data_IF_842669900972
#
_entry.id   IF_842669900972
#
_cell.length_a   1.000
_cell.length_b   1.000
_cell.length_c   1.000
_cell.angle_alpha   90.00
_cell.angle_beta   90.00
_cell.angle_gamma   90.00
#
_symmetry.space_group_name_H-M   'P 1'
#
loop_
_entity.id
_entity.type
_entity.pdbx_description
1 polymer ?
#
# COMPACT_ATOMS: atom_id res chain seq x y z
N UNK A 1 -54.99 -58.11 41.83
CA UNK A 1 -54.23 -58.01 41.38
C UNK A 1 -53.83 -59.67 40.40
N UNK A 2 -53.56 -59.38 39.16
CA UNK A 2 -53.31 -61.01 38.88
C UNK A 2 -51.62 -61.04 39.33
N UNK A 3 -51.28 -61.98 40.01
CA UNK A 3 -49.51 -61.89 40.38
C UNK A 3 -48.68 -62.90 39.24
N UNK A 4 -48.55 -61.82 38.32
CA UNK A 4 -47.91 -62.63 36.80
C UNK A 4 -46.34 -63.20 37.15
N UNK A 5 -45.97 -64.22 37.50
CA UNK A 5 -44.59 -64.72 38.42
C UNK A 5 -43.62 -64.12 37.16
N UNK A 6 -43.78 -64.66 35.54
CA UNK A 6 -43.22 -64.71 34.86
C UNK A 6 -42.62 -63.07 34.56
N UNK A 7 -43.19 -62.17 34.10
CA UNK A 7 -42.86 -61.17 33.81
C UNK A 7 -43.02 -60.00 35.14
N UNK A 8 -41.90 -59.22 35.62
CA UNK A 8 -41.83 -58.22 36.83
C UNK A 8 -41.61 -56.80 35.77
N UNK A 9 -43.07 -56.35 35.82
CA UNK A 9 -43.11 -54.91 35.01
C UNK A 9 -42.24 -53.92 36.44
N UNK A 10 -42.33 -54.31 37.46
CA UNK A 10 -41.49 -53.37 38.51
C UNK A 10 -39.94 -53.47 38.04
N UNK A 11 -39.22 -54.73 37.79
CA UNK A 11 -37.94 -54.96 37.78
C UNK A 11 -37.91 -54.13 36.16
N UNK A 12 -38.78 -54.14 34.91
CA UNK A 12 -38.28 -53.85 33.84
C UNK A 12 -38.38 -52.10 33.85
N UNK A 13 -39.30 -51.33 34.69
CA UNK A 13 -38.97 -50.28 34.79
C UNK A 13 -38.10 -49.65 35.31
N UNK A 14 -37.81 -50.55 36.58
CA UNK A 14 -36.59 -50.08 37.36
C UNK A 14 -35.07 -49.95 36.59
N UNK A 15 -34.86 -51.14 35.55
CA UNK A 15 -34.10 -51.23 33.99
C UNK A 15 -34.07 -50.23 33.53
N UNK A 16 -34.87 -50.00 33.02
CA UNK A 16 -35.38 -48.64 32.21
C UNK A 16 -34.76 -47.39 32.48
N UNK A 17 -35.31 -47.35 33.55
CA UNK A 17 -34.80 -45.92 34.36
C UNK A 17 -33.23 -45.97 34.88
N UNK A 18 -33.16 -47.09 34.96
CA UNK A 18 -31.41 -47.44 35.36
C UNK A 18 -30.55 -46.89 34.09
N UNK A 19 -30.90 -47.31 33.46
CA UNK A 19 -29.86 -47.37 31.79
C UNK A 19 -30.11 -46.03 31.46
N UNK A 20 -31.62 -45.23 31.68
CA UNK A 20 -32.01 -43.97 31.61
C UNK A 20 -30.98 -42.63 32.20
N UNK A 21 -30.29 -42.81 33.39
CA UNK A 21 -29.26 -42.66 34.12
C UNK A 21 -28.02 -42.52 33.75
N UNK A 22 -27.79 -44.12 33.70
CA UNK A 22 -26.68 -44.59 32.82
C UNK A 22 -25.63 -43.17 32.21
N UNK A 23 -26.66 -43.65 31.05
CA UNK A 23 -26.62 -42.75 29.82
C UNK A 23 -26.99 -41.60 30.17
N UNK A 24 -27.33 -40.61 30.67
CA UNK A 24 -27.43 -39.20 31.45
C UNK A 24 -26.19 -38.99 32.25
N UNK A 25 -25.67 -39.66 32.86
CA UNK A 25 -24.24 -39.97 33.72
C UNK A 25 -23.24 -39.62 32.45
N UNK A 26 -23.25 -40.38 31.51
CA UNK A 26 -21.68 -40.70 30.42
C UNK A 26 -21.96 -39.43 30.13
N UNK A 27 -23.48 -39.03 29.70
CA UNK A 27 -23.12 -37.48 28.67
C UNK A 27 -22.23 -36.24 29.93
N UNK A 28 -22.83 -35.95 31.08
CA UNK A 28 -22.29 -34.96 31.99
C UNK A 28 -21.02 -35.33 32.33
N UNK A 29 -20.75 -36.69 32.47
CA UNK A 29 -18.76 -36.50 32.07
C UNK A 29 -18.21 -36.18 30.91
N UNK A 30 -18.86 -36.93 29.49
CA UNK A 30 -18.15 -36.10 28.48
C UNK A 30 -18.10 -34.94 28.43
N UNK A 31 -19.78 -33.78 28.50
CA UNK A 31 -19.37 -32.27 28.75
C UNK A 31 -18.96 -32.02 29.87
N UNK A 32 -18.60 -32.32 31.15
CA UNK A 32 -17.63 -31.70 32.05
C UNK A 32 -16.23 -32.29 31.55
N UNK A 33 -15.80 -33.23 30.77
CA UNK A 33 -14.10 -33.60 30.65
C UNK A 33 -13.72 -33.16 29.08
N UNK A 34 -14.72 -32.57 28.26
CA UNK A 34 -14.54 -31.76 27.23
C UNK A 34 -15.09 -30.26 27.77
N UNK A 35 -15.29 -30.01 28.17
CA UNK A 35 -15.97 -28.50 28.99
C UNK A 35 -17.08 -27.92 27.89
N UNK A 36 -17.33 -28.73 26.84
CA UNK A 36 -18.06 -28.70 25.69
C UNK A 36 -19.85 -29.07 25.92
N UNK A 37 -20.77 -27.98 25.65
CA UNK A 37 -21.97 -28.56 25.78
C UNK A 37 -22.09 -29.65 24.66
N UNK A 38 -21.79 -28.93 23.22
CA UNK A 38 -22.26 -29.84 22.32
C UNK A 38 -20.39 -30.46 21.57
N UNK A 39 -20.94 -31.94 21.81
CA UNK A 39 -19.31 -32.41 21.10
C UNK A 39 -19.57 -33.59 20.35
N UNK A 40 -20.66 -33.44 19.54
CA UNK A 40 -21.03 -34.17 18.65
C UNK A 40 -22.11 -33.84 17.90
N UNK A 41 -22.66 -33.90 16.81
CA UNK A 41 -23.74 -34.09 15.66
C UNK A 41 -25.34 -34.43 16.47
N UNK A 42 -25.05 -35.77 17.33
CA UNK A 42 -26.42 -36.20 17.98
C UNK A 42 -26.89 -34.82 18.99
N UNK A 43 -25.62 -34.37 19.71
CA UNK A 43 -26.53 -33.25 20.70
C UNK A 43 -26.88 -32.13 20.10
N UNK A 44 -26.12 -31.79 19.18
CA UNK A 44 -26.74 -30.22 18.35
C UNK A 44 -26.32 -30.43 17.00
N UNK A 45 -27.07 -30.88 16.26
CA UNK A 45 -26.50 -30.25 14.75
C UNK A 45 -26.52 -29.33 13.81
N UNK A 46 -27.60 -28.60 14.64
CA UNK A 46 -27.63 -26.95 14.18
C UNK A 46 -26.64 -26.24 14.60
N UNK A 47 -26.39 -26.08 15.90
CA UNK A 47 -25.25 -25.80 16.87
C UNK A 47 -24.18 -25.85 16.39
N UNK A 48 -23.78 -27.71 16.28
CA UNK A 48 -22.25 -27.25 15.72
C UNK A 48 -22.75 -27.39 14.41
N UNK A 49 -23.33 -26.57 13.25
CA UNK A 49 -22.78 -26.39 12.49
C UNK A 49 -22.46 -24.72 11.74
N UNK A 50 -23.05 -24.18 13.18
CA UNK A 50 -23.09 -22.74 13.02
C UNK A 50 -21.55 -22.49 13.73
N UNK A 51 -21.51 -23.36 14.82
CA UNK A 51 -20.01 -22.91 15.57
C UNK A 51 -18.89 -23.43 14.67
N UNK A 52 -19.07 -24.52 13.79
CA UNK A 52 -18.13 -24.72 12.47
C UNK A 52 -18.17 -23.59 11.68
N UNK A 53 -18.66 -23.09 11.43
CA UNK A 53 -18.98 -22.28 10.47
C UNK A 53 -18.37 -20.35 11.15
N UNK A 54 -18.49 -20.27 12.83
CA UNK A 54 -17.47 -19.76 13.18
C UNK A 54 -16.44 -19.46 13.23
N UNK A 55 -16.04 -21.00 13.88
CA UNK A 55 -14.48 -21.33 13.74
C UNK A 55 -13.66 -21.12 12.14
N UNK A 56 -14.22 -21.59 11.45
CA UNK A 56 -13.70 -21.01 10.24
C UNK A 56 -13.30 -19.66 9.68
N UNK A 57 -14.69 -18.89 10.06
CA UNK A 57 -14.02 -17.33 10.03
C UNK A 57 -13.36 -16.61 11.03
N UNK A 58 -13.42 -17.29 12.15
CA UNK A 58 -12.30 -16.80 13.45
C UNK A 58 -10.88 -17.27 12.87
N UNK A 59 -10.79 -18.58 12.35
CA UNK A 59 -9.18 -19.02 11.41
C UNK A 59 -8.99 -18.12 10.41
N UNK A 60 -10.03 -17.74 9.84
CA UNK A 60 -9.54 -16.81 8.97
C UNK A 60 -9.26 -15.51 8.74
N UNK A 61 -10.10 -14.92 10.06
CA UNK A 61 -9.95 -13.82 10.26
C UNK A 61 -8.19 -13.51 10.94
N UNK A 62 -7.84 -15.05 11.95
CA UNK A 62 -6.83 -14.71 12.63
C UNK A 62 -5.54 -14.61 11.37
N UNK A 63 -5.56 -15.46 10.17
CA UNK A 63 -5.15 -15.09 9.10
C UNK A 63 -4.56 -13.56 8.35
N UNK A 64 -6.04 -13.24 8.44
CA UNK A 64 -6.15 -11.89 7.87
C UNK A 64 -5.38 -11.10 8.53
N UNK A 65 -5.32 -10.87 9.94
CA UNK A 65 -4.37 -10.23 11.02
C UNK A 65 -3.30 -10.32 10.84
N UNK A 66 -2.73 -11.75 10.13
CA UNK A 66 -1.07 -12.00 10.08
C UNK A 66 -1.03 -11.55 8.71
N UNK A 67 -1.74 -11.76 7.60
CA UNK A 67 -1.29 -11.04 6.62
C UNK A 67 -1.34 -9.31 6.85
N UNK A 68 -2.35 -8.97 7.37
CA UNK A 68 -2.54 -7.09 7.32
C UNK A 68 -0.67 -6.85 7.93
N UNK A 69 -0.39 -7.63 9.00
CA UNK A 69 1.10 -7.06 9.53
C UNK A 69 2.01 -7.43 9.08
N UNK A 70 1.92 -8.52 8.23
CA UNK A 70 3.37 -8.95 6.84
C UNK A 70 2.91 -7.54 5.57
N UNK A 71 1.48 -6.84 5.73
CA UNK A 71 1.63 -5.77 4.67
C UNK A 71 1.90 -4.85 5.38
N UNK A 72 1.74 -4.24 6.29
CA UNK A 72 2.73 -3.45 7.21
C UNK A 72 4.35 -3.53 7.37
N UNK A 73 4.49 -4.94 7.23
CA UNK A 73 6.30 -5.36 7.55
C UNK A 73 6.85 -4.57 6.03
N UNK A 74 6.01 -5.12 5.17
CA UNK A 74 6.30 -4.78 3.25
C UNK A 74 6.47 -2.99 3.00
N UNK A 75 5.23 -2.88 3.51
CA UNK A 75 5.05 -0.82 3.51
C UNK A 75 6.40 -0.47 4.69
N UNK A 76 6.72 -0.69 5.44
CA UNK A 76 7.82 -0.47 6.04
C UNK A 76 8.93 -0.53 5.70
N UNK A 77 9.41 -1.66 5.34
CA UNK A 77 10.90 -2.22 4.17
C UNK A 77 10.65 -1.41 2.54
N UNK A 78 9.65 -0.54 2.56
CA UNK A 78 9.30 -0.17 1.41
C UNK A 78 9.81 1.11 1.45
N UNK A 79 9.41 1.72 2.84
CA UNK A 79 9.32 3.43 3.35
C UNK A 79 10.90 3.24 3.56
N UNK A 80 11.45 2.76 4.29
CA UNK A 80 13.26 2.56 4.57
C UNK A 80 13.65 2.95 3.27
N UNK A 81 13.59 2.45 2.35
CA UNK A 81 14.30 2.15 1.13
C UNK A 81 13.92 3.60 0.25
N UNK A 82 12.52 4.20 0.33
CA UNK A 82 12.03 5.61 -0.26
C UNK A 82 13.07 6.26 0.56
N UNK A 83 12.91 6.32 1.59
CA UNK A 83 13.82 7.75 3.01
C UNK A 83 15.42 7.41 2.10
N UNK A 84 15.88 6.55 2.05
CA UNK A 84 17.56 6.68 1.10
C UNK A 84 17.20 7.53 -0.22
N UNK A 85 16.13 6.90 -0.93
CA UNK A 85 16.28 7.53 -2.08
C UNK A 85 16.40 8.96 -1.88
N UNK A 86 15.42 9.71 -1.03
CA UNK A 86 14.88 11.26 -0.76
C UNK A 86 15.75 11.81 -0.20
N UNK A 87 16.93 11.13 0.65
CA UNK A 87 18.25 11.51 1.08
C UNK A 87 18.96 12.09 -0.06
N UNK A 88 19.62 10.84 -0.67
CA UNK A 88 20.12 10.83 -1.96
C UNK A 88 19.76 11.89 -2.96
N UNK A 89 18.32 12.16 -3.30
CA UNK A 89 17.86 13.41 -3.58
C UNK A 89 18.43 14.44 -3.38
N UNK A 90 18.04 15.12 -2.03
CA UNK A 90 18.03 16.35 -1.22
C UNK A 90 20.16 16.36 -1.19
N UNK A 91 20.45 15.61 -1.20
CA UNK A 91 21.84 15.59 -1.24
C UNK A 91 22.41 16.35 -2.67
N UNK A 92 21.86 15.55 -4.19
CA UNK A 92 22.05 15.79 -4.96
C UNK A 92 21.53 17.09 -5.23
N UNK A 93 20.33 17.53 -4.30
CA UNK A 93 19.88 19.23 -4.86
C UNK A 93 21.05 20.23 -4.44
N UNK A 94 21.51 20.14 -3.21
CA UNK A 94 22.38 19.95 -2.28
C UNK A 94 23.50 20.94 -3.32
N UNK A 95 24.28 19.51 -3.97
CA UNK A 95 25.30 19.86 -4.60
C UNK A 95 25.17 20.11 -5.94
N UNK A 96 23.67 20.51 -6.71
CA UNK A 96 23.25 21.52 -8.08
C UNK A 96 23.35 22.72 -7.55
N UNK A 97 22.39 23.10 -5.83
CA UNK A 97 23.26 24.49 -5.68
C UNK A 97 23.63 25.11 -5.71
N UNK A 98 25.02 24.43 -5.05
CA UNK A 98 26.48 24.30 -4.77
C UNK A 98 27.29 24.46 -6.27
N UNK A 99 26.99 24.16 -7.38
CA UNK A 99 27.30 23.75 -8.67
C UNK A 99 27.46 25.23 -9.32
N UNK A 100 25.90 25.03 -9.30
CA UNK A 100 25.22 27.02 -9.69
C UNK A 100 25.91 28.16 -9.21
N UNK A 101 26.78 27.70 -8.34
CA UNK A 101 27.59 29.24 -7.83
C UNK A 101 28.68 29.60 -8.99
N UNK A 102 28.67 30.67 -9.28
CA UNK A 102 29.39 30.73 -10.59
C UNK A 102 31.32 31.32 -9.97
N UNK A 103 31.33 31.28 -8.56
CA UNK A 103 32.65 31.16 -8.25
C UNK A 103 33.31 29.63 -8.48
N UNK A 104 32.59 28.51 -8.58
CA UNK A 104 33.34 27.29 -8.92
C UNK A 104 34.04 27.24 -10.61
N UNK A 105 35.27 27.04 -10.38
CA UNK A 105 36.08 26.24 -10.98
C UNK A 105 35.59 25.32 -12.13
N UNK A 106 35.77 25.03 -13.82
CA UNK A 106 35.25 23.76 -14.24
C UNK A 106 35.92 22.26 -13.66
N UNK A 107 37.28 22.29 -12.63
CA UNK A 107 37.60 21.40 -12.01
C UNK A 107 36.32 20.93 -10.73
N UNK A 108 36.46 22.26 -10.23
CA UNK A 108 35.49 21.29 -8.69
C UNK A 108 33.88 21.14 -9.44
N UNK A 109 32.97 21.69 -10.51
CA UNK A 109 32.00 21.41 -11.14
C UNK A 109 31.78 20.25 -11.66
N UNK A 110 33.13 19.09 -12.04
CA UNK A 110 33.07 18.23 -12.73
C UNK A 110 33.43 17.11 -11.32
N UNK A 111 34.13 17.87 -10.04
CA UNK A 111 34.01 16.78 -9.10
C UNK A 111 32.69 16.88 -8.12
N UNK A 112 32.14 17.51 -8.25
CA UNK A 112 30.19 17.55 -7.78
C UNK A 112 29.61 16.75 -8.53
N UNK A 113 30.14 16.69 -10.26
CA UNK A 113 28.98 15.83 -11.05
C UNK A 113 29.80 14.63 -10.23
N UNK A 114 30.75 14.31 -10.03
CA UNK A 114 31.32 12.87 -9.99
C UNK A 114 30.57 12.32 -8.84
N UNK A 115 30.29 13.14 -8.02
CA UNK A 115 29.36 13.13 -6.40
C UNK A 115 28.09 12.69 -6.93
N UNK A 116 27.42 13.81 -7.70
CA UNK A 116 26.23 13.58 -8.27
C UNK A 116 25.99 11.55 -8.90
N UNK A 117 26.69 11.73 -9.39
CA UNK A 117 26.68 10.50 -10.28
C UNK A 117 26.94 9.15 -9.77
N UNK A 118 27.67 8.65 -8.64
CA UNK A 118 27.92 8.21 -7.87
C UNK A 118 26.14 8.07 -6.86
N UNK A 119 25.44 9.60 -6.57
CA UNK A 119 24.22 9.28 -5.83
C UNK A 119 22.83 8.74 -6.76
N UNK A 120 23.12 8.91 -8.17
CA UNK A 120 22.39 8.62 -8.92
C UNK A 120 22.51 6.94 -9.23
N UNK A 121 23.44 6.80 -8.66
CA UNK A 121 23.77 5.44 -8.93
C UNK A 121 23.57 4.68 -7.79
N UNK A 122 23.72 5.21 -6.94
CA UNK A 122 23.18 4.75 -5.53
C UNK A 122 21.65 4.69 -5.24
N UNK A 123 20.87 5.00 -6.15
CA UNK A 123 19.23 5.05 -6.13
C UNK A 123 18.83 4.66 -6.97
N UNK A 124 19.47 3.87 -8.28
CA UNK A 124 19.24 2.59 -9.19
C UNK A 124 19.54 1.65 -8.15
N UNK A 125 20.76 1.62 -7.26
CA UNK A 125 20.88 0.16 -6.84
C UNK A 125 20.01 0.07 -5.59
N UNK A 126 19.30 0.97 -4.91
CA UNK A 126 18.53 0.69 -3.70
C UNK A 126 16.85 0.46 -4.38
N UNK A 127 16.62 0.71 -5.79
CA UNK A 127 15.50 0.46 -6.01
C UNK A 127 15.48 -0.91 -6.60
N UNK A 128 16.87 -0.96 -7.19
CA UNK A 128 16.68 -2.42 -8.07
C UNK A 128 17.02 -3.68 -7.00
N UNK A 129 17.75 -3.49 -5.76
CA UNK A 129 18.08 -4.23 -4.90
C UNK A 129 16.76 -4.76 -3.79
N UNK A 130 15.95 -3.30 -3.48
CA UNK A 130 15.40 -3.74 -2.21
C UNK A 130 14.33 -4.63 -2.50
N UNK A 131 14.21 -5.61 -1.80
CA UNK A 131 13.57 -6.56 -1.58
C UNK A 131 12.68 -6.91 -0.18
N UNK A 132 11.36 -7.54 -0.52
CA UNK A 132 10.59 -8.21 0.55
C UNK A 132 10.36 -9.77 0.76
N UNK A 133 10.73 -10.82 1.50
CA UNK A 133 10.28 -12.05 0.88
C UNK A 133 10.08 -12.61 -0.77
N UNK A 134 11.46 -11.66 -1.41
CA UNK A 134 11.81 -12.07 -3.15
C UNK A 134 10.70 -10.92 -3.70
N UNK A 135 10.01 -10.39 -2.85
CA UNK A 135 9.34 -9.33 -4.25
C UNK A 135 10.19 -8.40 -3.85
N UNK A 136 10.59 -7.33 -5.73
CA UNK A 136 11.00 -6.37 -5.70
C UNK A 136 10.00 -5.05 -5.78
N UNK A 137 10.49 -4.50 -4.44
CA UNK A 137 9.25 -3.80 -4.26
C UNK A 137 9.28 -2.09 -5.01
N UNK A 138 10.29 -1.43 -5.51
CA UNK A 138 10.73 -0.17 -5.93
C UNK A 138 11.38 -0.40 -7.46
N UNK A 139 11.22 -1.66 -7.78
CA UNK A 139 12.29 -1.92 -9.54
C UNK A 139 11.27 -1.67 -10.25
N UNK A 140 9.70 -1.95 -10.15
CA UNK A 140 8.72 -1.69 -11.39
C UNK A 140 7.13 -1.27 -10.87
N UNK A 141 6.41 -0.68 -11.00
CA UNK A 141 4.62 -0.73 -11.26
C UNK A 141 4.79 -1.88 -10.74
N UNK A 142 3.57 -2.17 -9.74
CA UNK A 142 3.40 -3.22 -9.37
C UNK A 142 2.11 -3.03 -8.06
N UNK A 143 1.22 -3.60 -8.38
CA UNK A 143 -0.22 -3.22 -7.26
C UNK A 143 0.09 -4.79 -5.96
N UNK A 144 0.18 -5.06 -4.81
CA UNK A 144 0.71 -5.96 -4.53
C UNK A 144 -1.06 -6.10 -3.54
N UNK A 145 -1.54 -7.30 -3.46
CA UNK A 145 -3.01 -7.33 -2.71
C UNK A 145 -3.44 -7.88 -1.62
N UNK A 146 -3.43 -7.65 -0.30
CA UNK A 146 -3.01 -8.31 0.45
C UNK A 146 -4.21 -8.96 1.27
N UNK A 147 -4.80 -9.89 1.58
CA UNK A 147 -5.73 -10.73 1.71
C UNK A 147 -6.02 -10.12 3.15
N UNK A 148 -6.87 -9.63 4.06
CA UNK A 148 -6.83 -8.87 5.19
C UNK A 148 -8.90 -9.23 5.47
N UNK A 149 -9.11 -10.23 5.02
CA UNK A 149 -10.90 -10.93 5.47
C UNK A 149 -10.86 -12.09 5.09
N UNK A 150 -11.90 -12.77 5.66
CA UNK A 150 -12.09 -14.40 6.38
C UNK A 150 -12.81 -14.64 4.14
N UNK A 151 -13.23 -14.07 3.87
CA UNK A 151 -13.90 -14.12 2.40
C UNK A 151 -13.12 -14.00 1.63
N UNK A 152 -13.41 -14.71 0.24
CA UNK A 152 -12.73 -13.52 -1.09
C UNK A 152 -13.02 -12.36 -1.61
N UNK A 153 -11.67 -11.63 -2.21
CA UNK A 153 -12.37 -10.29 -2.52
C UNK A 153 -11.81 -9.47 -1.56
N UNK A 154 -11.88 -9.53 -0.12
CA UNK A 154 -11.80 -8.58 1.07
C UNK A 154 -10.03 -8.44 0.65
N UNK A 155 -10.12 -7.78 -0.27
CA UNK A 155 -8.27 -7.29 -0.16
C UNK A 155 -8.01 -5.65 0.45
N UNK A 156 -7.08 -5.89 0.44
CA UNK A 156 -6.38 -4.55 0.58
C UNK A 156 -4.96 -4.32 -0.32
N UNK A 157 -5.09 -3.12 -1.09
CA UNK A 157 -4.06 -3.11 -2.55
C UNK A 157 -3.21 -2.14 -2.05
N UNK A 158 -1.80 -2.63 -1.74
CA UNK A 158 -0.31 -1.45 -1.62
C UNK A 158 0.00 -1.08 -3.66
N UNK A 159 -0.10 -0.28 -3.46
CA UNK A 159 0.42 0.43 -5.19
C UNK A 159 2.10 0.73 -4.75
N UNK A 160 3.17 -0.10 -5.64
CA UNK A 160 4.35 0.32 -5.16
C UNK A 160 4.82 0.72 -6.91
N UNK A 161 5.65 1.89 -7.05
CA UNK A 161 6.06 2.38 -7.86
C UNK A 161 7.57 2.30 -8.27
N UNK A 162 7.86 2.37 -9.51
CA UNK A 162 9.25 2.65 -9.73
C UNK A 162 9.93 3.82 -9.20
N UNK A 163 10.89 3.41 -8.85
CA UNK A 163 11.34 4.68 -8.07
C UNK A 163 12.97 4.71 -8.43
N UNK A 164 13.46 4.69 -10.01
CA UNK A 164 15.28 4.77 -10.47
C UNK A 164 15.04 6.08 -10.85
N UNK A 165 16.38 6.18 -11.63
CA UNK A 165 16.61 7.80 -12.17
C UNK A 165 15.81 7.89 -13.17
N UNK A 166 15.62 6.66 -14.25
CA UNK A 166 14.46 7.02 -15.27
C UNK A 166 13.12 7.41 -14.78
N UNK A 167 12.67 6.99 -13.51
CA UNK A 167 11.20 7.04 -13.57
C UNK A 167 11.22 8.77 -12.61
N UNK A 168 12.09 8.91 -12.19
CA UNK A 168 12.33 10.22 -11.27
C UNK A 168 12.78 11.41 -12.43
N UNK A 169 13.25 11.20 -13.37
CA UNK A 169 13.31 12.00 -14.46
C UNK A 169 14.45 12.59 -14.74
N UNK A 170 15.57 11.62 -14.09
CA UNK A 170 16.89 12.33 -13.43
C UNK A 170 18.15 11.45 -14.63
N UNK A 171 17.39 10.43 -15.87
CA UNK A 171 18.05 10.43 -16.82
C UNK A 171 19.18 11.42 -17.47
N UNK A 172 20.24 11.19 -17.66
CA UNK A 172 21.28 12.35 -18.36
C UNK A 172 21.10 13.32 -17.74
N UNK A 173 21.21 13.30 -15.81
CA UNK A 173 21.24 14.75 -15.17
C UNK A 173 22.55 15.01 -15.26
N UNK A 174 22.91 16.38 -15.59
CA UNK A 174 24.04 16.70 -15.81
C UNK A 174 24.16 18.09 -15.53
N UNK A 175 24.90 18.50 -14.34
CA UNK A 175 25.36 20.07 -13.86
C UNK A 175 26.51 20.67 -14.53
N UNK A 176 27.51 19.88 -15.58
CA UNK A 176 28.41 20.53 -16.37
C UNK A 176 28.03 21.04 -17.73
N UNK A 177 27.00 20.55 -18.39
CA UNK A 177 26.65 21.03 -19.76
C UNK A 177 25.40 22.15 -19.52
N UNK A 178 25.67 22.90 -18.60
CA UNK A 178 24.59 23.71 -18.54
C UNK A 178 24.66 25.04 -19.68
N UNK A 179 23.64 25.11 -20.34
CA UNK A 179 23.50 26.33 -20.90
C UNK A 179 23.94 27.55 -20.44
N UNK A 180 24.25 28.66 -21.28
CA UNK A 180 24.26 29.81 -20.27
C UNK A 180 22.49 30.72 -20.76
N UNK A 181 21.62 30.50 -20.33
CA UNK A 181 20.51 31.47 -20.38
C UNK A 181 20.35 32.59 -19.23
N UNK A 182 19.42 33.55 -20.44
CA UNK A 182 19.13 34.92 -19.94
C UNK A 182 17.82 35.01 -20.28
N UNK A 183 17.05 35.68 -19.06
CA UNK A 183 15.47 35.61 -19.64
C UNK A 183 15.41 37.24 -20.55
N UNK A 184 14.53 36.85 -21.35
CA UNK A 184 14.62 38.06 -22.71
C UNK A 184 13.83 39.27 -21.84
N UNK A 185 14.90 40.40 -22.25
CA UNK A 185 14.17 41.44 -21.76
C UNK A 185 14.59 42.85 -22.74
N UNK A 186 13.26 43.75 -22.68
CA UNK A 186 13.77 44.84 -23.80
C UNK A 186 15.40 45.35 -23.44
N UNK A 187 16.06 45.65 -24.59
CA UNK A 187 17.41 46.23 -24.76
C UNK A 187 18.18 45.19 -25.12
N UNK A 188 17.67 44.26 -24.99
CA UNK A 188 18.79 42.57 -24.99
C UNK A 188 19.52 42.90 -25.81
N UNK A 189 20.59 42.82 -25.99
CA UNK A 189 21.52 42.82 -27.51
C UNK A 189 21.19 40.97 -28.07
N UNK A 190 20.48 40.56 -28.84
CA UNK A 190 20.90 39.46 -29.91
C UNK A 190 21.57 39.62 -31.24
N UNK A 191 22.32 37.92 -31.66
CA UNK A 191 23.43 38.00 -32.51
C UNK A 191 22.73 36.93 -33.44
N UNK A 192 22.90 37.34 -34.68
CA UNK A 192 22.53 36.51 -35.81
C UNK A 192 23.58 37.07 -36.84
N UNK A 193 24.39 35.81 -36.89
CA UNK A 193 26.03 36.15 -37.84
C UNK A 193 27.11 36.81 -37.36
N UNK A 194 27.08 37.80 -38.11
CA UNK A 194 27.97 39.41 -38.16
C UNK A 194 27.19 40.26 -37.19
N UNK A 195 26.18 40.32 -37.32
CA UNK A 195 25.11 41.12 -37.14
C UNK A 195 24.26 41.06 -35.95
N UNK A 196 24.50 42.06 -35.02
CA UNK A 196 23.58 42.15 -33.60
C UNK A 196 22.25 43.58 -34.00
N UNK A 197 21.33 43.04 -33.18
CA UNK A 197 20.10 43.83 -33.18
C UNK A 197 20.09 43.63 -31.55
N UNK A 198 19.08 44.94 -30.73
CA UNK A 198 18.57 45.02 -30.00
C UNK A 198 17.12 45.36 -29.67
N UNK A 199 16.71 44.11 -29.25
CA UNK A 199 14.86 44.12 -28.65
C UNK A 199 14.31 44.93 -28.65
N UNK A 200 13.09 45.53 -29.36
CA UNK A 200 12.39 46.05 -28.54
C UNK A 200 10.78 45.80 -28.16
N UNK A 201 10.14 46.21 -27.20
CA UNK A 201 9.31 45.77 -27.21
C UNK A 201 7.94 44.88 -27.96
N UNK A 202 7.83 44.99 -28.94
CA UNK A 202 7.23 44.95 -30.47
C UNK A 202 7.76 43.49 -30.50
N UNK A 203 9.22 43.79 -30.73
CA UNK A 203 9.92 42.15 -31.19
C UNK A 203 9.61 40.90 -29.77
N UNK A 204 9.59 41.27 -28.62
CA UNK A 204 9.27 40.74 -27.71
C UNK A 204 7.84 40.23 -27.47
N UNK A 205 6.52 40.89 -28.52
CA UNK A 205 5.51 40.59 -28.31
C UNK A 205 5.45 39.39 -29.52
N UNK A 206 5.99 39.76 -30.61
CA UNK A 206 6.18 38.66 -31.37
C UNK A 206 6.71 37.62 -31.09
N UNK A 207 7.72 37.57 -30.64
CA UNK A 207 8.38 36.18 -29.88
C UNK A 207 7.55 35.37 -28.93
N UNK A 208 6.47 36.24 -28.28
CA UNK A 208 5.69 35.37 -27.50
C UNK A 208 4.52 34.96 -27.90
N UNK A 209 4.20 35.46 -29.78
CA UNK A 209 2.88 34.99 -30.15
C UNK A 209 3.73 33.68 -31.49
N UNK A 210 4.57 33.68 -31.55
CA UNK A 210 5.53 32.58 -32.40
C UNK A 210 5.41 31.35 -31.04
N UNK A 211 5.99 31.66 -29.83
CA UNK A 211 6.54 30.94 -29.40
C UNK A 211 5.10 30.42 -28.70
N UNK A 212 3.77 31.15 -28.17
CA UNK A 212 2.74 30.20 -27.17
C UNK A 212 1.67 30.53 -27.91
N UNK A 213 1.85 31.51 -28.83
CA UNK A 213 0.70 31.49 -30.19
C UNK A 213 -0.33 32.58 -29.14
N UNK A 214 -1.36 32.98 -30.09
CA UNK A 214 -1.83 34.47 -29.79
C UNK A 214 -2.94 34.19 -28.62
N UNK A 215 -3.21 33.20 -28.05
CA UNK A 215 -3.90 32.96 -26.68
C UNK A 215 -2.78 32.53 -25.70
N UNK A 216 -1.34 32.17 -25.78
CA UNK A 216 -0.68 31.87 -25.00
C UNK A 216 0.03 32.89 -24.29
N UNK A 217 -0.52 33.94 -23.71
CA UNK A 217 0.18 35.26 -22.93
C UNK A 217 0.18 34.51 -21.62
N UNK A 218 2.09 35.09 -21.15
CA UNK A 218 2.57 34.38 -19.72
C UNK A 218 3.20 33.21 -19.71
N UNK A 219 3.97 33.09 -20.51
CA UNK A 219 5.48 32.00 -20.50
C UNK A 219 6.15 32.72 -20.14
N UNK A 220 7.46 32.50 -19.77
CA UNK A 220 8.74 32.48 -19.53
C UNK A 220 9.59 32.22 -20.81
N UNK A 221 10.47 33.44 -21.16
CA UNK A 221 11.19 33.33 -22.57
C UNK A 221 12.69 33.46 -22.04
N UNK A 222 13.51 32.73 -22.77
CA UNK A 222 14.84 32.78 -22.19
C UNK A 222 15.79 32.66 -24.00
N UNK A 223 16.60 33.67 -23.53
CA UNK A 223 17.72 33.34 -24.82
C UNK A 223 19.24 32.91 -24.39
N UNK A 224 19.80 31.89 -25.75
CA UNK A 224 20.89 31.52 -25.29
C UNK A 224 21.76 31.26 -26.68
N UNK A 225 23.18 31.41 -26.25
CA UNK A 225 23.50 31.10 -27.74
C UNK A 225 23.81 29.71 -27.89
N UNK A 226 23.42 29.64 -29.12
CA UNK A 226 23.10 28.34 -29.93
C UNK A 226 25.02 27.51 -30.20
N UNK A 227 25.08 26.27 -29.60
CA UNK A 227 26.95 26.02 -29.61
C UNK A 227 27.23 26.10 -31.00
N UNK A 228 26.00 25.63 -32.02
CA UNK A 228 26.69 25.23 -33.16
C UNK A 228 26.69 26.38 -34.41
N UNK A 229 26.05 27.83 -34.48
CA UNK A 229 26.05 28.44 -34.86
C UNK A 229 26.74 29.87 -34.49
N UNK A 230 26.83 29.91 -33.10
CA UNK A 230 26.98 31.35 -32.18
C UNK A 230 25.88 32.39 -32.13
N UNK A 231 24.84 32.26 -33.12
CA UNK A 231 23.59 32.87 -33.14
C UNK A 231 22.89 32.98 -31.34
N UNK A 232 21.95 34.15 -31.38
CA UNK A 232 21.16 33.89 -30.31
C UNK A 232 19.78 33.18 -30.61
N UNK A 233 19.55 31.85 -30.34
CA UNK A 233 18.39 30.97 -30.26
C UNK A 233 17.49 31.34 -28.60
N UNK A 234 16.48 31.41 -29.12
CA UNK A 234 15.49 31.65 -28.18
C UNK A 234 14.43 30.29 -27.43
N UNK A 235 14.17 30.37 -26.31
CA UNK A 235 13.77 28.92 -25.71
C UNK A 235 12.29 29.36 -24.80
N UNK A 236 11.07 29.13 -25.23
CA UNK A 236 10.05 29.27 -24.04
C UNK A 236 9.51 28.27 -23.32
N UNK A 237 8.87 28.73 -22.22
CA UNK A 237 8.29 27.31 -21.87
C UNK A 237 6.34 28.43 -21.43
N UNK A 238 5.24 27.51 -22.01
CA UNK A 238 3.83 28.46 -21.62
C UNK A 238 3.90 27.98 -20.12
N UNK A 239 2.51 28.24 -19.75
CA UNK A 239 1.96 27.84 -18.16
C UNK A 239 1.50 26.40 -18.15
N UNK A 240 1.39 25.79 -19.16
CA UNK A 240 0.65 24.68 -19.26
C UNK A 240 2.35 23.37 -18.84
N UNK A 241 3.45 24.26 -19.50
CA UNK A 241 4.77 23.50 -19.15
C UNK A 241 5.68 23.07 -20.11
N UNK A 242 4.64 23.50 -21.43
CA UNK A 242 5.23 22.93 -22.57
C UNK A 242 6.86 23.75 -23.42
N UNK A 243 7.12 23.58 -23.93
CA UNK A 243 8.37 24.21 -24.40
C UNK A 243 9.08 24.02 -25.56
N UNK A 244 8.98 24.91 -26.09
CA UNK A 244 9.07 25.99 -27.53
C UNK A 244 10.15 26.67 -28.06
N UNK A 245 10.68 25.86 -28.97
CA UNK A 245 12.36 27.11 -29.09
C UNK A 245 11.72 27.53 -30.66
N UNK A 246 12.78 28.73 -30.67
CA UNK A 246 12.04 29.65 -31.88
C UNK A 246 13.75 29.92 -32.08
N UNK A 247 14.33 30.74 -33.70
CA UNK A 247 15.66 31.20 -33.81
C UNK A 247 15.36 32.52 -34.32
N UNK A 248 16.04 33.11 -34.02
CA UNK A 248 15.99 34.79 -34.82
C UNK A 248 16.54 34.71 -36.02
N UNK A 249 16.37 35.41 -37.01
CA UNK A 249 17.21 35.90 -38.31
C UNK A 249 17.24 37.60 -37.85
N UNK A 250 18.64 38.08 -38.17
CA UNK A 250 18.67 39.40 -38.53
C UNK A 250 19.17 39.87 -39.57
N UNK A 251 18.17 40.90 -40.07
CA UNK A 251 18.41 41.22 -41.42
C UNK A 251 18.73 43.06 -41.29
N UNK A 252 20.38 42.73 -41.43
CA UNK A 252 20.92 44.20 -41.35
C UNK A 252 20.63 45.09 -42.77
N UNK A 253 20.65 46.25 -41.78
CA UNK A 253 19.94 47.82 -42.66
C UNK A 253 20.80 48.16 -43.59
N UNK A 254 20.95 47.46 -45.17
CA UNK A 254 22.04 47.58 -46.26
C UNK A 254 22.38 48.60 -46.39
N UNK A 255 21.67 49.90 -46.19
CA UNK A 255 21.64 51.45 -46.74
C UNK A 255 21.26 52.19 -45.52
N UNK A 256 22.23 52.80 -44.79
CA UNK A 256 21.95 54.02 -43.66
C UNK A 256 20.53 54.77 -44.14
N UNK A 257 20.06 55.01 -43.36
CA UNK A 257 18.48 55.71 -43.54
C UNK A 257 17.62 54.84 -44.51
N UNK A 258 17.46 53.39 -45.02
CA UNK A 258 16.29 52.96 -45.74
C UNK A 258 15.45 52.41 -44.41
N UNK A 259 15.94 52.35 -43.66
CA UNK A 259 14.79 51.18 -42.58
C UNK A 259 15.63 50.95 -41.42
N UNK A 260 15.16 50.71 -40.02
CA UNK A 260 15.71 50.58 -38.95
C UNK A 260 16.00 48.90 -39.52
N UNK A 261 16.91 48.23 -38.96
CA UNK A 261 17.52 46.47 -39.05
C UNK A 261 16.26 46.10 -38.06
N UNK A 262 16.12 45.08 -38.70
CA UNK A 262 14.37 44.17 -38.18
C UNK A 262 15.31 42.46 -37.96
N UNK A 263 14.46 42.08 -36.97
CA UNK A 263 14.53 40.96 -36.66
C UNK A 263 13.42 40.27 -36.52
N UNK A 264 13.37 38.70 -37.42
CA UNK A 264 12.12 37.88 -37.93
C UNK A 264 12.50 36.60 -36.85
N UNK A 265 11.26 35.99 -36.59
CA UNK A 265 11.23 34.78 -35.86
C UNK A 265 11.08 33.81 -36.38
N UNK A 266 11.78 32.33 -36.04
CA UNK A 266 11.00 31.44 -36.90
C UNK A 266 10.06 30.77 -36.41
N UNK A 267 9.38 30.18 -37.06
CA UNK A 267 8.11 29.11 -36.19
C UNK A 267 8.60 28.23 -35.42
N UNK A 268 7.96 28.47 -34.17
CA UNK A 268 8.24 27.94 -32.55
C UNK A 268 8.37 26.37 -33.24
N UNK A 269 9.05 25.67 -32.87
CA UNK A 269 9.50 24.03 -32.78
C UNK A 269 8.95 23.74 -31.35
N UNK A 270 8.36 22.53 -31.00
CA UNK A 270 8.17 21.93 -30.00
C UNK A 270 8.98 21.12 -29.15
N UNK A 271 10.07 21.62 -28.25
CA UNK A 271 10.97 20.75 -27.71
C UNK A 271 10.94 19.72 -26.45
N UNK A 272 11.71 18.84 -26.85
CA UNK A 272 11.38 18.15 -25.57
C UNK A 272 12.50 18.04 -24.58
N UNK A 273 11.26 18.57 -23.34
CA UNK A 273 12.58 19.19 -22.14
C UNK A 273 13.16 17.42 -21.52
N UNK A 274 13.15 16.34 -22.02
CA UNK A 274 13.55 15.18 -21.25
C UNK A 274 14.71 15.12 -22.08
N UNK A 275 15.22 15.73 -23.09
CA UNK A 275 16.23 15.82 -23.89
C UNK A 275 17.20 17.00 -24.45
N UNK A 276 16.68 17.89 -24.58
CA UNK A 276 17.02 19.23 -25.04
C UNK A 276 17.75 19.92 -23.66
N UNK A 277 19.19 20.24 -23.99
CA UNK A 277 20.36 20.59 -22.89
C UNK A 277 20.01 21.61 -22.17
N UNK A 278 19.32 23.11 -23.19
CA UNK A 278 19.03 24.30 -22.54
C UNK A 278 18.16 23.74 -21.63
N UNK A 279 16.71 23.26 -21.80
CA UNK A 279 15.38 22.85 -20.89
C UNK A 279 15.97 22.31 -19.86
N UNK A 280 16.82 21.37 -19.81
CA UNK A 280 17.42 20.69 -18.48
C UNK A 280 18.07 21.47 -17.66
N UNK A 281 19.16 22.54 -18.27
CA UNK A 281 20.03 23.36 -17.65
C UNK A 281 18.55 24.66 -16.81
N UNK A 282 18.11 24.67 -16.90
CA UNK A 282 16.85 25.33 -16.61
C UNK A 282 15.97 24.98 -15.97
N UNK A 283 15.70 23.59 -15.82
CA UNK A 283 14.83 23.09 -14.94
C UNK A 283 15.24 21.91 -14.02
N UNK A 284 16.72 22.20 -13.62
CA UNK A 284 17.65 21.21 -12.77
C UNK A 284 17.15 21.09 -11.58
N UNK A 285 16.82 22.40 -11.08
CA UNK A 285 16.56 22.60 -9.23
C UNK A 285 14.98 21.71 -9.56
N UNK A 286 13.94 22.66 -10.60
CA UNK A 286 12.77 22.08 -10.88
C UNK A 286 12.26 19.89 -10.89
N UNK A 287 12.99 19.84 -11.42
CA UNK A 287 13.58 17.98 -11.94
C UNK A 287 14.10 17.27 -10.61
N UNK A 288 14.44 17.93 -9.43
CA UNK A 288 14.68 17.62 -8.24
C UNK A 288 13.73 17.53 -7.35
N UNK A 289 13.24 18.59 -7.32
CA UNK A 289 11.93 19.56 -6.97
C UNK A 289 10.60 18.05 -6.70
N UNK A 290 10.82 17.71 -8.33
CA UNK A 290 9.62 16.98 -9.16
C UNK A 290 9.77 15.55 -8.62
N UNK A 291 11.11 15.26 -8.48
CA UNK A 291 11.34 13.63 -8.31
C UNK A 291 11.57 14.03 -6.54
N UNK A 292 11.46 14.63 -5.73
CA UNK A 292 11.62 14.61 -3.93
C UNK A 292 9.77 14.45 -4.15
N UNK A 293 9.29 15.34 -4.72
CA UNK A 293 7.78 15.56 -4.91
C UNK A 293 6.95 13.57 -5.39
N UNK A 294 7.39 13.04 -6.16
CA UNK A 294 7.14 12.22 -6.72
C UNK A 294 7.33 10.76 -4.80
N UNK A 295 8.95 11.03 -4.83
CA UNK A 295 9.03 9.98 -3.77
C UNK A 295 8.17 10.11 -2.30
N UNK A 296 8.15 11.85 -2.15
CA UNK A 296 7.07 11.84 -1.05
C UNK A 296 5.69 11.34 -1.32
N UNK A 297 4.68 11.71 -2.53
CA UNK A 297 3.80 10.72 -2.69
C UNK A 297 3.95 9.27 -2.51
N UNK A 298 4.92 8.87 -2.92
CA UNK A 298 4.82 7.64 -2.99
C UNK A 298 4.58 7.00 -1.15
N UNK A 299 5.38 7.06 -0.61
CA UNK A 299 5.66 7.56 1.01
C UNK A 299 4.20 7.71 1.60
N UNK A 300 3.62 9.13 1.07
CA UNK A 300 2.26 8.97 1.68
C UNK A 300 1.34 7.93 1.38
N UNK A 301 1.51 7.44 0.25
CA UNK A 301 0.39 6.13 0.05
C UNK A 301 0.95 5.54 0.46
N UNK A 302 2.47 4.94 1.37
CA UNK A 302 2.34 4.17 2.23
C UNK A 302 1.90 4.43 3.47
N UNK A 303 2.24 5.22 3.92
CA UNK A 303 1.49 5.82 5.48
C UNK A 303 0.10 5.53 5.34
N UNK A 304 -0.25 5.79 4.20
CA UNK A 304 -1.76 5.95 4.44
C UNK A 304 -2.08 4.35 4.48
N UNK A 305 -1.51 3.15 3.58
CA UNK A 305 -1.71 2.10 3.73
C UNK A 305 -1.45 1.35 4.92
N UNK A 306 -0.56 1.27 5.62
CA UNK A 306 0.14 1.47 7.02
C UNK A 306 -0.98 1.28 7.95
N UNK A 307 -1.48 2.87 8.21
CA UNK A 307 -2.77 3.20 8.77
C UNK A 307 -4.42 2.66 8.51
N UNK A 308 -4.19 2.29 7.22
CA UNK A 308 -5.42 1.34 7.07
C UNK A 308 -5.28 0.17 7.68
N UNK A 309 -4.09 -0.97 7.45
CA UNK A 309 -3.89 -1.87 7.75
C UNK A 309 -4.18 -1.77 9.20
N UNK A 310 -3.84 -1.01 10.31
CA UNK A 310 -4.01 -0.81 11.79
C UNK A 310 -5.27 -0.70 11.95
N UNK A 311 -6.35 0.01 11.67
CA UNK A 311 -7.46 -0.14 11.39
C UNK A 311 -8.18 -1.26 11.00
N UNK A 312 -7.96 -2.28 10.26
CA UNK A 312 -8.41 -3.43 9.94
C UNK A 312 -8.49 -4.44 10.79
N UNK A 313 -6.47 -4.47 11.17
CA UNK A 313 -6.59 -5.25 12.35
C UNK A 313 -7.00 -4.99 13.88
N UNK A 314 -7.52 -3.79 14.35
CA UNK A 314 -8.44 -3.56 15.15
C UNK A 314 -10.10 -4.09 15.44
N UNK A 315 -10.47 -4.08 14.01
CA UNK A 315 -11.55 -4.62 13.68
C UNK A 315 -11.72 -6.07 13.52
N UNK A 316 -10.73 -6.66 12.76
CA UNK A 316 -10.86 -8.10 12.75
C UNK A 316 -10.82 -8.54 14.23
N UNK A 317 -9.61 -7.81 15.18
CA UNK A 317 -9.52 -8.37 16.72
C UNK A 317 -11.37 -8.45 17.40
N UNK A 318 -11.42 -7.34 16.89
CA UNK A 318 -12.51 -7.35 18.05
C UNK A 318 -13.82 -8.39 17.10
N UNK A 319 -13.85 -8.36 15.31
CA UNK A 319 -14.83 -9.69 15.12
C UNK A 319 -14.12 -11.06 15.51
N UNK A 320 -13.09 -11.27 15.91
CA UNK A 320 -12.99 -12.93 16.43
C UNK A 320 -13.12 -12.92 17.89
N UNK A 321 -13.36 -12.03 19.06
CA UNK A 321 -13.18 -11.48 20.11
C UNK A 321 -15.13 -12.01 20.35
N UNK A 322 -16.00 -10.89 19.17
CA UNK A 322 -17.24 -11.09 19.36
C UNK A 322 -17.82 -12.90 18.75
N UNK A 323 -17.08 -12.94 17.53
CA UNK A 323 -17.47 -14.15 17.18
C UNK A 323 -16.64 -15.71 18.16
N UNK A 324 -15.73 -15.20 18.88
CA UNK A 324 -15.68 -16.54 19.90
C UNK A 324 -16.14 -16.22 21.39
N UNK A 325 -16.67 -15.24 21.61
CA UNK A 325 -18.00 -15.53 22.99
C UNK A 325 -18.88 -15.81 21.77
N UNK A 326 -19.56 -15.61 21.30
CA UNK A 326 -20.93 -16.31 20.30
C UNK A 326 -20.81 -17.34 19.81
N UNK A 327 -20.09 -18.64 19.49
CA UNK A 327 -19.14 -19.39 19.65
C UNK A 327 -19.38 -20.32 21.12
N UNK A 328 -18.64 -19.52 21.98
CA UNK A 328 -18.51 -19.86 23.25
C UNK A 328 -19.82 -20.02 24.14
N UNK A 329 -21.21 -18.93 23.80
CA UNK A 329 -22.36 -19.27 24.35
C UNK A 329 -23.19 -20.53 23.61
N UNK A 330 -22.67 -21.12 22.61
CA UNK A 330 -23.11 -22.37 21.56
C UNK A 330 -22.82 -23.45 21.99
N UNK A 331 -21.19 -23.12 22.53
CA UNK A 331 -20.73 -24.84 22.07
C UNK A 331 -20.12 -24.86 23.84
N UNK A 332 -19.77 -24.09 24.39
CA UNK A 332 -19.12 -24.07 25.99
C UNK A 332 -20.46 -24.60 26.94
N UNK A 333 -20.11 -25.52 27.87
CA UNK A 333 -21.02 -26.36 28.99
C UNK A 333 -20.73 -25.49 30.10
N UNK A 334 -21.45 -25.11 30.92
CA UNK A 334 -22.36 -24.65 32.35
C UNK A 334 -21.94 -25.49 33.49
N UNK A 335 -20.23 -25.48 33.82
CA UNK A 335 -19.56 -26.50 34.81
C UNK A 335 -20.59 -26.54 36.06
N UNK A 336 -21.44 -25.71 36.39
CA UNK A 336 -22.44 -25.82 37.96
C UNK A 336 -23.46 -26.79 36.91
N UNK A 337 -23.72 -26.38 36.00
CA UNK A 337 -25.32 -26.63 35.41
C UNK A 337 -24.89 -28.35 34.82
N UNK A 338 -23.97 -28.95 34.58
CA UNK A 338 -23.46 -30.53 34.06
C UNK A 338 -22.86 -30.98 35.59
N UNK A 339 -21.98 -30.14 36.53
CA UNK A 339 -21.77 -30.84 38.34
C UNK A 339 -23.38 -31.07 38.71
N UNK A 340 -23.91 -30.41 38.78
CA UNK A 340 -25.32 -30.78 39.38
C UNK A 340 -26.02 -32.07 38.53
N UNK A 341 -26.46 -32.03 37.52
CA UNK A 341 -26.61 -33.27 36.51
C UNK A 341 -26.23 -34.17 36.49
N UNK A 342 -25.03 -34.55 37.12
CA UNK A 342 -24.10 -35.39 37.34
C UNK A 342 -23.78 -36.17 38.42
N UNK A 343 -24.06 -35.38 39.96
CA UNK A 343 -24.76 -35.22 40.83
C UNK A 343 -26.01 -36.16 41.13
N UNK A 344 -26.94 -35.25 40.30
CA UNK A 344 -28.01 -36.30 40.38
C UNK A 344 -28.06 -37.48 39.51
N UNK A 345 -27.12 -37.44 38.63
CA UNK A 345 -27.48 -38.84 37.97
C UNK A 345 -26.80 -40.45 38.64
N UNK A 346 -25.79 -39.55 39.47
CA UNK A 346 -25.01 -40.38 41.01
C UNK A 346 -25.92 -41.18 41.43
N UNK A 347 -26.70 -40.16 41.90
CA UNK A 347 -27.97 -40.22 43.13
C UNK A 347 -28.99 -41.43 42.50
N UNK A 348 -29.65 -41.13 41.52
CA UNK A 348 -30.34 -41.96 40.97
C UNK A 348 -29.87 -43.25 40.41
N UNK A 349 -28.36 -43.39 39.88
CA UNK A 349 -27.71 -44.85 39.64
C UNK A 349 -28.10 -45.64 40.73
N UNK A 350 -27.60 -44.50 42.42
CA UNK A 350 -27.57 -45.79 43.29
C UNK A 350 -29.03 -45.87 43.97
N UNK A 351 -30.08 -45.06 44.09
CA UNK A 351 -31.17 -45.42 44.67
C UNK A 351 -32.20 -46.43 43.46
N UNK A 352 -31.65 -46.50 42.28
CA UNK A 352 -32.19 -47.36 40.80
C UNK A 352 -31.82 -48.76 40.89
N UNK A 353 -30.63 -48.65 41.45
CA UNK A 353 -29.93 -50.04 42.03
C UNK A 353 -30.45 -51.03 43.15
N UNK A 354 -31.30 -50.07 44.35
CA UNK A 354 -31.02 -50.63 45.48
C UNK A 354 -32.75 -50.95 44.65
N UNK A 355 -33.04 -50.39 44.40
CA UNK A 355 -34.86 -50.19 43.48
C UNK A 355 -34.98 -51.84 42.82
N UNK A 356 -34.32 -51.93 42.38
CA UNK A 356 -34.18 -52.91 41.24
C UNK A 356 -33.69 -54.72 42.13
N UNK A 357 -33.08 -54.23 43.28
CA UNK A 357 -32.66 -55.32 44.18
C UNK A 357 -33.76 -55.49 44.81
N UNK A 358 -34.17 -54.51 45.71
CA UNK A 358 -35.71 -55.03 46.11
C UNK A 358 -36.84 -55.24 44.97
N UNK A 359 -37.32 -54.68 43.78
CA UNK A 359 -38.20 -55.14 42.98
C UNK A 359 -37.64 -56.51 42.34
N UNK A 360 -36.66 -57.34 42.47
CA UNK A 360 -35.92 -58.58 42.21
C UNK A 360 -36.57 -59.11 43.72
N UNK A 361 -36.77 -58.96 44.81
CA UNK A 361 -36.60 -59.92 46.13
C UNK A 361 -38.37 -60.02 45.47
N UNK A 362 -39.48 -59.05 45.42
CA UNK A 362 -41.01 -59.34 45.39
C UNK A 362 -41.26 -60.87 44.90
N UNK A 363 -41.17 -61.06 43.45
CA UNK A 363 -41.16 -62.53 43.36
C UNK A 363 -40.76 -63.28 44.35
N UNK A 364 -39.81 -63.49 45.08
CA UNK A 364 -39.16 -64.50 45.65
C UNK A 364 -39.89 -64.82 47.25
N UNK A 365 -40.77 -63.16 47.54
CA UNK A 365 -41.33 -63.50 48.63
C UNK A 365 -43.08 -64.33 48.33
N UNK A 366 -43.14 -64.02 47.10
CA UNK A 366 -44.27 -64.69 46.72
C UNK A 366 -44.22 -66.52 46.30
N UNK A 367 -42.89 -66.91 46.04
CA UNK A 367 -42.87 -68.01 46.12
C UNK A 367 -42.61 -68.87 47.54
N UNK A 368 -42.33 -68.27 48.58
CA UNK A 368 -42.15 -68.83 49.82
C UNK A 368 -43.66 -68.58 50.20
N UNK A 369 -45.08 -67.59 49.99
CA UNK A 369 -46.35 -67.87 50.40
C UNK A 369 -46.93 -69.04 49.26
N UNK A 370 -46.24 -70.10 48.66
CA UNK A 370 -46.83 -70.45 47.65
C UNK A 370 -46.29 -72.24 48.44
N UNK A 371 -45.19 -72.26 48.99
CA UNK A 371 -44.86 -73.10 49.49
C UNK A 371 -45.18 -74.14 50.88
#
# INVERSE_FOLDING_TARGET
>A
MPQIINTNAMSLVAQNNLNKSQAALGTAIERLSSGLRINSAKDDAAGQAISNRFTANINGLTQASRNANDGISLAQTTEGALNEINDNLQNIRRLSVQAANGTNSESDRQSIQDEIDQRLAEINRVSEQTEFNGIKVLSKDQTLSIQVGANDGQTIDINLGQMDTGTLGLDGFNIMNMVATSQVTEGMQVVGGADKYNLEKTDIEKLETELFGATGTGGKMYAYTDATTGDTAFIGVDKDGNWKASVATITPETTPGAGDAKIEFATATDVDAATDPVVKSLTILQTMDDALAMVDEMRSGLGASQNRFNSVISNLDNTVINLSESRARILDADFAVEVSNMSRANILQSAGTTVLAQANQVPQNVLTLLR
#
